data_IF_188034964152
#
_entry.id   IF_188034964152
#
_cell.length_a   1.000
_cell.length_b   1.000
_cell.length_c   1.000
_cell.angle_alpha   90.00
_cell.angle_beta   90.00
_cell.angle_gamma   90.00
#
_symmetry.space_group_name_H-M   'P 1'
#
loop_
_entity.id
_entity.type
_entity.pdbx_description
1 polymer ?
#
# COMPACT_ATOMS: atom_id res chain seq x y z
N UNK A 1 17.14 23.09 25.26
CA UNK A 1 18.34 21.74 25.28
C UNK A 1 18.45 21.63 23.83
N UNK A 2 19.91 21.74 23.50
CA UNK A 2 20.57 21.65 22.54
C UNK A 2 20.82 20.08 21.92
N UNK A 3 20.09 19.36 21.26
CA UNK A 3 20.77 17.95 20.84
C UNK A 3 21.12 18.09 19.13
N UNK A 4 21.80 16.72 18.70
CA UNK A 4 22.19 17.18 17.75
C UNK A 4 22.21 15.41 17.07
N UNK A 5 21.80 15.16 15.58
CA UNK A 5 21.39 13.85 15.88
C UNK A 5 22.02 13.68 13.91
N UNK A 6 22.67 12.67 13.77
CA UNK A 6 23.34 12.07 12.46
C UNK A 6 21.72 11.23 11.48
N UNK A 7 22.02 11.81 10.45
CA UNK A 7 21.21 10.72 9.19
C UNK A 7 21.82 10.57 8.14
N UNK A 8 20.95 10.13 7.37
CA UNK A 8 21.90 9.63 5.57
C UNK A 8 21.26 11.60 5.34
N UNK A 9 21.97 11.60 4.60
CA UNK A 9 21.75 12.62 3.37
C UNK A 9 20.91 12.35 1.98
N UNK A 10 19.77 12.58 1.88
CA UNK A 10 19.14 12.39 0.60
C UNK A 10 19.22 13.39 -0.34
N UNK A 11 19.62 14.81 -0.22
CA UNK A 11 19.97 16.08 -0.73
C UNK A 11 21.12 16.79 -0.37
N UNK A 12 21.31 17.40 -0.94
CA UNK A 12 22.42 18.66 -0.80
C UNK A 12 21.58 19.61 -0.19
N UNK A 13 22.24 20.27 0.52
CA UNK A 13 21.31 21.35 0.96
C UNK A 13 21.70 21.82 2.88
N UNK A 14 20.77 22.48 3.04
CA UNK A 14 20.33 23.59 4.46
C UNK A 14 18.76 23.81 4.13
N UNK A 15 18.24 23.28 5.41
CA UNK A 15 16.84 24.00 5.35
C UNK A 15 16.69 24.27 6.78
N UNK A 16 15.96 25.07 6.82
CA UNK A 16 15.44 25.56 9.00
C UNK A 16 13.47 25.42 8.83
N UNK A 17 13.35 24.50 9.59
CA UNK A 17 11.82 24.33 9.45
C UNK A 17 11.32 23.47 11.11
N UNK A 18 10.09 23.29 10.83
CA UNK A 18 9.51 22.15 11.98
C UNK A 18 10.03 20.93 11.36
N UNK A 19 10.62 19.96 12.69
CA UNK A 19 11.05 18.97 12.08
C UNK A 19 9.59 18.31 12.53
N UNK A 20 9.07 17.50 11.19
CA UNK A 20 7.70 16.08 11.38
C UNK A 20 8.22 14.58 11.42
N UNK A 21 7.70 14.27 12.70
CA UNK A 21 8.56 12.73 12.63
C UNK A 21 7.34 12.00 12.16
N UNK A 22 7.61 11.25 11.45
CA UNK A 22 7.01 9.93 10.31
C UNK A 22 8.03 9.03 11.11
N UNK A 23 6.69 8.05 11.87
CA UNK A 23 6.82 6.74 12.34
C UNK A 23 6.43 5.81 11.34
N UNK A 24 7.29 4.69 10.63
CA UNK A 24 6.57 3.58 9.88
C UNK A 24 5.09 3.19 10.61
N UNK A 25 4.00 2.96 9.95
CA UNK A 25 2.69 3.29 10.55
C UNK A 25 2.68 1.37 10.78
N UNK A 26 3.38 0.55 12.09
CA UNK A 26 3.06 -0.51 12.33
C UNK A 26 1.60 -1.33 12.13
N UNK A 27 0.56 -0.95 11.40
CA UNK A 27 -0.76 -2.18 11.46
C UNK A 27 -0.53 -3.06 12.16
N UNK A 28 -1.30 -2.98 12.94
CA UNK A 28 -1.31 -4.16 13.90
C UNK A 28 -2.11 -5.12 12.89
N UNK A 29 -1.91 -6.19 12.62
CA UNK A 29 -2.44 -7.17 11.59
C UNK A 29 -3.73 -8.19 12.16
N UNK A 30 -4.17 -8.45 12.62
CA UNK A 30 -5.20 -9.58 13.24
C UNK A 30 -5.11 -10.50 12.41
N UNK A 31 -4.10 -11.20 13.15
CA UNK A 31 -4.21 -12.49 11.79
C UNK A 31 -5.55 -14.19 13.01
N UNK A 32 -6.00 -13.68 13.58
CA UNK A 32 -7.13 -14.43 14.32
C UNK A 32 -8.12 -14.63 13.26
N UNK A 33 -8.20 -16.25 12.65
CA UNK A 33 -9.02 -16.41 12.14
C UNK A 33 -10.46 -15.63 12.12
N UNK A 34 -11.65 -15.90 10.89
CA UNK A 34 -13.02 -15.34 11.10
C UNK A 34 -13.66 -16.55 11.28
N UNK A 35 -14.75 -16.44 12.56
CA UNK A 35 -15.69 -17.40 12.30
C UNK A 35 -17.22 -17.11 11.17
N UNK A 36 -17.17 -18.53 10.87
CA UNK A 36 -17.57 -18.41 9.44
C UNK A 36 -19.19 -17.48 8.83
N UNK A 37 -19.41 -17.26 10.48
CA UNK A 37 -21.00 -15.87 10.07
C UNK A 37 -20.30 -14.59 10.59
N UNK A 38 -18.81 -14.36 10.48
CA UNK A 38 -18.52 -12.86 10.09
C UNK A 38 -17.78 -12.62 8.31
N UNK A 39 -17.46 -14.00 7.69
CA UNK A 39 -17.19 -13.91 6.19
C UNK A 39 -17.66 -12.92 5.51
N UNK A 40 -18.93 -12.78 5.61
CA UNK A 40 -19.91 -11.78 4.65
C UNK A 40 -19.65 -10.11 5.01
N UNK A 41 -19.87 -9.62 6.27
CA UNK A 41 -19.08 -8.83 6.71
C UNK A 41 -17.93 -8.06 6.52
N UNK A 42 -17.07 -9.23 6.56
CA UNK A 42 -15.54 -8.82 6.43
C UNK A 42 -15.45 -8.62 4.58
N UNK A 43 -16.08 -9.14 3.93
CA UNK A 43 -16.37 -9.24 2.62
C UNK A 43 -16.70 -7.47 2.53
N UNK A 44 -17.96 -7.09 2.62
CA UNK A 44 -18.11 -5.95 2.54
C UNK A 44 -17.29 -4.88 3.45
N UNK A 45 -16.29 -5.23 4.20
CA UNK A 45 -15.63 -4.14 4.75
C UNK A 45 -14.77 -4.39 4.00
N UNK A 46 -14.51 -5.23 3.46
CA UNK A 46 -13.09 -5.05 2.10
C UNK A 46 -13.42 -4.28 1.03
N UNK A 47 -14.53 -4.71 0.61
CA UNK A 47 -15.17 -3.93 -0.79
C UNK A 47 -15.38 -1.83 -0.43
N UNK A 48 -15.56 -1.91 0.59
CA UNK A 48 -15.77 -0.92 1.26
C UNK A 48 -14.06 -0.13 1.01
N UNK A 49 -13.39 -0.50 1.69
CA UNK A 49 -12.23 -0.17 1.91
C UNK A 49 -11.78 -0.22 0.69
N UNK A 50 -11.67 -0.74 -0.58
CA UNK A 50 -10.95 -0.60 -1.76
C UNK A 50 -12.02 0.61 -2.49
N UNK A 51 -13.27 0.86 -2.63
CA UNK A 51 -13.68 1.73 -3.00
C UNK A 51 -13.42 3.28 -2.48
N UNK A 52 -13.43 3.18 -1.12
CA UNK A 52 -12.47 4.73 -0.25
C UNK A 52 -10.99 4.77 -0.70
N UNK A 53 -10.57 3.58 -0.61
CA UNK A 53 -8.75 4.31 -1.17
C UNK A 53 -8.76 4.32 -2.51
N UNK A 54 -9.76 3.94 -3.49
CA UNK A 54 -9.73 4.58 -5.01
C UNK A 54 -10.18 5.93 -5.04
N UNK A 55 -11.23 6.05 -3.74
CA UNK A 55 -11.97 7.45 -4.33
C UNK A 55 -10.67 8.58 -3.37
N UNK A 56 -9.73 8.20 -3.00
CA UNK A 56 -9.09 8.68 -1.80
C UNK A 56 -7.95 9.15 -3.04
N UNK A 57 -7.16 8.18 -4.02
CA UNK A 57 -6.22 8.07 -4.23
C UNK A 57 -6.43 9.33 -6.02
N UNK A 58 -8.37 9.10 -6.19
CA UNK A 58 -8.57 10.18 -7.00
C UNK A 58 -8.73 11.97 -6.60
N UNK A 59 -9.36 11.56 -5.92
CA UNK A 59 -8.94 13.00 -4.85
C UNK A 59 -7.46 13.68 -4.90
N UNK A 60 -6.89 12.57 -4.27
CA UNK A 60 -5.26 13.32 -4.76
C UNK A 60 -4.70 13.90 -5.97
N UNK A 61 -5.13 12.72 -6.79
CA UNK A 61 -4.68 13.23 -8.09
C UNK A 61 -5.25 13.94 -8.98
N UNK A 62 -6.12 14.63 -8.80
CA UNK A 62 -7.09 16.17 -9.61
C UNK A 62 -6.15 17.32 -8.44
N UNK A 63 -6.07 16.70 -7.09
CA UNK A 63 -5.01 17.90 -6.47
C UNK A 63 -3.52 18.36 -6.75
N UNK A 64 -2.85 17.26 -7.39
CA UNK A 64 -1.73 17.60 -8.16
C UNK A 64 -1.50 18.67 -8.63
N UNK A 65 -0.45 19.63 -8.92
CA UNK A 65 0.05 21.02 -9.27
C UNK A 65 1.55 20.99 -9.26
N UNK A 66 1.91 21.51 -10.12
CA UNK A 66 3.76 22.01 -9.99
C UNK A 66 4.29 20.51 -10.66
N UNK A 67 5.94 20.81 -11.07
CA UNK A 67 6.57 20.58 -11.82
C UNK A 67 6.54 18.75 -11.37
N UNK A 68 6.23 18.69 -10.36
CA UNK A 68 6.05 16.78 -10.10
C UNK A 68 5.06 16.04 -10.28
N UNK A 69 4.11 16.62 -10.81
CA UNK A 69 2.51 16.50 -10.64
C UNK A 69 2.20 15.50 -11.50
N UNK A 70 3.65 15.55 -12.62
CA UNK A 70 3.37 13.91 -13.69
C UNK A 70 4.00 12.92 -13.11
N UNK A 71 5.14 12.73 -12.43
CA UNK A 71 5.37 11.49 -11.93
C UNK A 71 4.73 11.01 -11.05
N UNK A 72 4.22 11.83 -9.72
CA UNK A 72 3.27 11.70 -8.74
C UNK A 72 2.25 10.96 -9.31
N UNK A 73 1.87 11.38 -10.11
CA UNK A 73 0.63 11.67 -10.91
C UNK A 73 0.48 9.90 -11.16
N UNK A 74 1.66 9.35 -12.57
CA UNK A 74 1.33 8.25 -12.91
C UNK A 74 1.64 6.86 -11.64
N UNK A 75 2.06 7.40 -10.74
CA UNK A 75 2.35 6.34 -9.30
C UNK A 75 0.73 6.31 -8.95
N UNK A 76 0.05 7.62 -8.63
CA UNK A 76 -1.46 7.26 -8.32
C UNK A 76 -1.92 6.39 -9.12
N UNK A 77 -2.00 6.58 -10.37
CA UNK A 77 -2.72 5.95 -11.63
C UNK A 77 -2.69 4.44 -11.54
N UNK A 78 -0.90 3.88 -11.36
CA UNK A 78 -0.37 2.81 -11.64
C UNK A 78 -1.03 2.14 -10.15
N UNK A 79 -1.05 3.12 -8.85
CA UNK A 79 -1.74 2.37 -7.79
C UNK A 79 -3.01 1.86 -7.69
N UNK A 80 -3.62 2.88 -8.26
CA UNK A 80 -5.60 2.62 -8.91
C UNK A 80 -5.94 1.48 -9.57
N UNK A 81 -4.73 1.19 -10.49
CA UNK A 81 -4.94 -0.18 -11.13
C UNK A 81 -4.70 -0.90 -10.92
N UNK A 82 -3.81 -0.89 -9.82
CA UNK A 82 -3.24 -2.33 -8.79
C UNK A 82 -5.02 -2.54 -8.38
N UNK A 83 -5.68 -1.25 -7.44
CA UNK A 83 -6.63 -1.64 -6.55
C UNK A 83 -7.81 -1.95 -6.86
N UNK A 84 -7.76 -1.73 -8.89
CA UNK A 84 -8.66 -2.16 -9.27
C UNK A 84 -8.75 -3.83 -9.90
N UNK A 85 -7.69 -4.02 -9.96
CA UNK A 85 -7.16 -5.61 -10.80
C UNK A 85 -8.41 -6.81 -10.05
N UNK A 86 -8.88 -7.49 -11.13
CA UNK A 86 -9.61 -8.47 -10.66
C UNK A 86 -9.33 -9.73 -10.21
N UNK A 87 -8.13 -9.64 -10.70
CA UNK A 87 -7.29 -11.38 -10.07
C UNK A 87 -7.07 -10.78 -8.66
N UNK A 88 -6.02 -9.58 -8.34
CA UNK A 88 -5.91 -9.30 -6.83
C UNK A 88 -7.33 -9.31 -6.59
N UNK A 89 -8.48 -8.50 -6.50
CA UNK A 89 -9.47 -8.73 -5.51
C UNK A 89 -10.11 -10.08 -5.56
N UNK A 90 -9.99 -10.31 -6.70
CA UNK A 90 -11.08 -12.51 -6.75
C UNK A 90 -9.81 -12.52 -5.30
N UNK A 91 -8.55 -12.96 -5.64
CA UNK A 91 -7.65 -13.94 -4.77
C UNK A 91 -7.75 -13.48 -3.08
N UNK A 92 -7.87 -12.31 -2.80
CA UNK A 92 -8.40 -11.44 -1.83
C UNK A 92 -9.92 -12.10 -1.18
N UNK A 93 -10.87 -12.21 -1.94
CA UNK A 93 -12.15 -12.42 -1.28
C UNK A 93 -11.95 -14.16 -1.09
N UNK A 94 -11.05 -14.97 -1.90
CA UNK A 94 -11.06 -16.37 -1.34
C UNK A 94 -10.10 -16.71 -0.27
N UNK A 95 -8.91 -15.83 -0.06
CA UNK A 95 -8.63 -15.87 1.37
C UNK A 95 -9.36 -15.37 2.59
N UNK A 96 -10.40 -14.36 2.22
CA UNK A 96 -11.36 -14.25 3.41
C UNK A 96 -12.39 -15.59 3.53
N UNK A 97 -12.79 -16.08 2.12
CA UNK A 97 -14.00 -16.91 2.15
C UNK A 97 -13.55 -18.69 2.55
N UNK A 98 -12.50 -18.74 1.77
CA UNK A 98 -12.41 -20.11 2.06
C UNK A 98 -11.16 -20.15 3.16
N UNK A 99 -10.09 -19.44 3.48
CA UNK A 99 -8.77 -19.17 4.49
C UNK A 99 -9.09 -18.77 5.33
N UNK A 100 -10.67 -17.73 5.76
CA UNK A 100 -11.02 -16.94 7.09
C UNK A 100 -10.50 -16.59 7.09
N UNK A 101 -9.37 -15.76 6.34
CA UNK A 101 -8.57 -14.52 6.99
C UNK A 101 -9.45 -13.17 7.06
N UNK A 102 -8.89 -12.44 8.02
CA UNK A 102 -9.38 -11.46 8.13
C UNK A 102 -8.86 -10.23 6.82
N UNK A 103 -9.71 -9.23 6.38
CA UNK A 103 -9.19 -8.80 5.14
C UNK A 103 -7.76 -7.95 5.17
N UNK A 104 -6.81 -7.33 6.29
CA UNK A 104 -5.73 -7.16 6.64
C UNK A 104 -4.78 -7.83 6.59
N UNK A 105 -4.87 -8.89 6.70
CA UNK A 105 -4.41 -10.37 6.42
C UNK A 105 -4.00 -10.57 4.98
N UNK A 106 -5.33 -11.04 5.05
CA UNK A 106 -5.61 -11.54 3.16
C UNK A 106 -4.71 -10.46 2.53
N UNK A 107 -4.55 -8.77 2.50
CA UNK A 107 -4.18 -8.14 1.95
C UNK A 107 -2.56 -8.35 1.89
N UNK A 108 -2.00 -8.46 3.11
CA UNK A 108 -0.49 -8.91 3.26
C UNK A 108 -0.18 -9.93 2.98
N UNK A 109 -0.81 -11.03 2.86
CA UNK A 109 -0.31 -12.34 1.63
C UNK A 109 -0.36 -12.10 0.61
N UNK A 110 -1.43 -11.45 0.20
CA UNK A 110 -1.57 -10.95 -1.29
C UNK A 110 0.01 -10.68 -1.97
N UNK A 111 0.08 -9.07 -0.94
CA UNK A 111 1.11 -8.26 -1.52
C UNK A 111 2.49 -9.09 -1.23
N UNK A 112 2.46 -9.78 0.05
CA UNK A 112 4.01 -10.81 0.08
C UNK A 112 4.34 -11.65 -1.87
N UNK A 113 2.88 -12.35 -1.67
CA UNK A 113 3.29 -12.77 -3.03
C UNK A 113 3.36 -12.38 -3.78
N UNK A 114 2.94 -11.44 -4.61
CA UNK A 114 3.23 -10.12 -5.22
C UNK A 114 4.72 -9.50 -5.22
N UNK A 115 5.15 -9.42 -3.83
CA UNK A 115 6.70 -8.91 -3.92
C UNK A 115 7.59 -10.16 -4.26
N UNK A 116 7.12 -11.35 -4.10
CA UNK A 116 7.95 -12.65 -4.37
C UNK A 116 7.91 -12.86 -5.96
N UNK A 117 6.87 -12.67 -6.53
CA UNK A 117 6.74 -12.56 -7.93
C UNK A 117 7.86 -11.74 -8.63
N UNK A 118 8.13 -10.33 -8.52
CA UNK A 118 8.87 -9.59 -8.48
C UNK A 118 10.01 -9.77 -8.44
N UNK A 119 10.53 -10.55 -7.14
CA UNK A 119 11.50 -10.95 -6.42
C UNK A 119 12.34 -12.15 -7.45
N UNK A 120 11.73 -12.71 -7.80
CA UNK A 120 11.32 -13.92 -8.76
C UNK A 120 12.05 -13.62 -10.14
N UNK A 121 11.75 -12.35 -10.68
CA UNK A 121 12.17 -12.23 -11.72
C UNK A 121 13.42 -11.36 -12.57
N UNK A 122 14.60 -12.42 -13.46
CA UNK A 122 15.58 -12.04 -13.64
C UNK A 122 15.97 -10.69 -14.04
N UNK A 123 14.87 -9.39 -14.71
CA UNK A 123 15.25 -8.34 -14.78
C UNK A 123 15.27 -7.27 -13.83
N UNK A 124 16.56 -6.47 -13.67
CA UNK A 124 16.64 -5.93 -12.61
C UNK A 124 16.12 -5.01 -12.36
N UNK A 125 15.18 -4.32 -13.50
CA UNK A 125 14.67 -2.93 -13.51
C UNK A 125 12.90 -3.58 -12.91
N UNK A 126 12.74 -4.74 -13.41
CA UNK A 126 11.37 -5.30 -12.72
C UNK A 126 11.26 -5.57 -10.99
N UNK A 127 12.71 -5.91 -10.75
CA UNK A 127 12.91 -6.42 -9.76
C UNK A 127 12.61 -5.31 -8.38
N UNK A 128 13.25 -4.33 -9.34
CA UNK A 128 13.14 -2.88 -8.51
C UNK A 128 11.95 -2.24 -8.23
N UNK A 129 10.91 -2.66 -8.65
CA UNK A 129 9.44 -2.07 -8.65
C UNK A 129 8.38 -2.91 -7.44
N UNK A 130 9.54 -3.93 -6.50
CA UNK A 130 9.05 -4.43 -5.25
C UNK A 130 8.37 -3.20 -4.55
N UNK A 131 9.85 -1.97 -4.49
CA UNK A 131 9.16 -1.12 -3.38
C UNK A 131 8.32 -0.36 -3.57
N UNK A 132 7.32 -0.49 -4.98
CA UNK A 132 6.22 0.77 -5.35
C UNK A 132 5.51 -0.59 -4.83
N UNK A 133 5.18 -1.80 -4.51
CA UNK A 133 4.35 -2.81 -3.76
C UNK A 133 4.30 -2.23 -2.15
N UNK A 134 5.26 -2.35 -2.16
CA UNK A 134 5.89 -2.21 -0.47
C UNK A 134 5.05 -1.20 0.27
N UNK A 135 4.51 -0.09 -0.47
CA UNK A 135 4.56 0.91 -0.06
C UNK A 135 2.71 1.51 -0.17
#
# INVERSE_FOLDING_TARGET
>A
MRFTLTGNGAARGMALGRARLEQPSRYLIDERPLAAAEVESELERLTRALVLARAELAALREKLTGVFAHEVGEFIDAHSLILADRELNAGLADLIKVGRYRASAALRMQRDRLVAVFEAMDDPYLRSRKEDIDH
#
